data_IF_857011118563
#
_entry.id   IF_857011118563
#
_cell.length_a   1.000
_cell.length_b   1.000
_cell.length_c   1.000
_cell.angle_alpha   90.00
_cell.angle_beta   90.00
_cell.angle_gamma   90.00
#
_symmetry.space_group_name_H-M   'P 1'
#
loop_
_entity.id
_entity.type
_entity.pdbx_description
1 polymer ?
#
# COMPACT_ATOMS: atom_id res chain seq x y z
N UNK A 1 10.04 -19.70 15.98
CA UNK A 1 8.93 -19.83 16.55
C UNK A 1 8.15 -21.14 15.03
N UNK A 2 7.42 -22.02 15.44
CA UNK A 2 6.76 -22.81 14.43
C UNK A 2 5.10 -22.00 14.20
N UNK A 3 4.71 -21.79 12.92
CA UNK A 3 3.63 -21.09 13.06
C UNK A 3 2.80 -22.21 12.33
N UNK A 4 1.49 -22.37 12.49
CA UNK A 4 0.57 -23.15 12.22
C UNK A 4 0.32 -23.36 10.79
N UNK A 5 0.29 -24.98 10.53
CA UNK A 5 -0.04 -25.38 8.83
C UNK A 5 -1.32 -24.65 7.88
N UNK A 6 -1.81 -23.90 8.95
CA UNK A 6 -2.73 -23.38 8.03
C UNK A 6 -2.56 -21.46 7.70
N UNK A 7 -1.73 -20.92 8.19
CA UNK A 7 -1.07 -19.32 8.23
C UNK A 7 -1.53 -19.10 6.96
N UNK A 8 -0.89 -19.53 5.65
CA UNK A 8 -1.56 -19.15 4.55
C UNK A 8 -3.41 -19.22 4.08
N UNK A 9 -3.78 -20.08 4.54
CA UNK A 9 -5.47 -19.81 4.81
C UNK A 9 -5.55 -18.55 5.45
N UNK A 10 -5.09 -18.03 6.80
CA UNK A 10 -6.12 -17.18 7.49
C UNK A 10 -5.81 -15.76 6.93
N UNK A 11 -7.08 -15.30 7.28
CA UNK A 11 -7.04 -13.71 6.93
C UNK A 11 -5.98 -12.82 7.71
N UNK A 12 -5.25 -11.89 6.56
CA UNK A 12 -4.18 -11.04 7.23
C UNK A 12 -4.17 -10.06 8.84
N UNK A 13 -5.71 -9.67 8.51
CA UNK A 13 -6.31 -9.00 9.90
C UNK A 13 -5.65 -10.07 11.44
N UNK A 14 -6.08 -11.19 11.23
CA UNK A 14 -6.07 -12.33 11.95
C UNK A 14 -4.50 -12.97 12.57
N UNK A 15 -3.81 -13.22 11.14
CA UNK A 15 -2.32 -13.07 11.04
C UNK A 15 -1.66 -11.93 12.31
N UNK A 16 -1.96 -11.03 11.61
CA UNK A 16 -1.45 -9.12 12.41
C UNK A 16 -1.77 -9.66 14.24
N UNK A 17 -2.96 -9.97 14.04
CA UNK A 17 -3.55 -9.71 15.55
C UNK A 17 -2.86 -10.72 16.56
N UNK A 18 -3.10 -12.31 16.12
CA UNK A 18 -2.36 -13.47 16.43
C UNK A 18 -1.16 -13.53 16.98
N UNK A 19 -0.08 -13.21 15.78
CA UNK A 19 0.67 -13.73 15.58
C UNK A 19 2.04 -12.24 14.98
N UNK A 20 1.16 -10.91 14.49
CA UNK A 20 2.20 -10.38 14.77
C UNK A 20 2.91 -9.64 13.78
N UNK A 21 3.94 -9.40 12.89
CA UNK A 21 4.86 -8.91 12.51
C UNK A 21 5.77 -10.43 12.00
N UNK A 22 5.96 -11.18 13.18
CA UNK A 22 7.30 -12.78 12.59
C UNK A 22 5.34 -13.20 11.96
N UNK A 23 4.01 -13.33 12.46
CA UNK A 23 3.11 -13.83 11.41
C UNK A 23 3.27 -13.71 9.77
N UNK A 24 3.08 -12.48 9.94
CA UNK A 24 2.90 -11.49 8.32
C UNK A 24 4.36 -11.89 7.48
N UNK A 25 5.59 -12.03 8.43
CA UNK A 25 6.77 -11.93 7.62
C UNK A 25 6.61 -13.34 7.53
N UNK A 26 6.24 -14.62 7.73
CA UNK A 26 5.99 -15.98 7.56
C UNK A 26 4.87 -16.03 6.08
N UNK A 27 3.62 -15.67 6.75
CA UNK A 27 2.89 -15.46 5.09
C UNK A 27 3.90 -14.47 4.08
N UNK A 28 4.05 -13.99 3.84
CA UNK A 28 5.06 -13.46 2.94
C UNK A 28 5.96 -14.06 2.40
N UNK A 29 6.66 -14.83 3.13
CA UNK A 29 7.62 -15.75 2.73
C UNK A 29 6.77 -17.52 1.64
N UNK A 30 5.83 -17.61 2.31
CA UNK A 30 5.01 -18.31 2.02
C UNK A 30 4.20 -18.12 0.59
N UNK A 31 4.01 -16.93 0.51
CA UNK A 31 3.27 -16.25 -1.22
C UNK A 31 4.50 -16.18 -2.21
N UNK A 32 5.59 -15.97 -1.50
CA UNK A 32 6.90 -15.67 -2.63
C UNK A 32 7.39 -17.43 -2.87
N UNK A 33 7.27 -18.38 -2.54
CA UNK A 33 7.79 -19.66 -3.12
C UNK A 33 7.23 -20.08 -4.51
N UNK A 34 6.21 -19.56 -4.95
CA UNK A 34 5.60 -19.28 -6.21
C UNK A 34 6.07 -18.92 -7.49
N UNK A 35 7.20 -17.99 -6.74
CA UNK A 35 8.22 -17.68 -7.92
C UNK A 35 9.52 -18.14 -7.96
N UNK A 36 10.33 -18.23 -9.17
CA UNK A 36 11.56 -18.62 -9.00
C UNK A 36 12.59 -18.63 -7.81
N UNK A 37 13.78 -18.85 -7.63
CA UNK A 37 14.99 -18.21 -6.89
C UNK A 37 15.14 -16.93 -7.16
N UNK A 38 15.58 -16.53 -8.67
CA UNK A 38 15.71 -15.05 -8.74
C UNK A 38 14.84 -14.12 -8.64
N UNK A 39 13.40 -14.35 -8.77
CA UNK A 39 12.30 -13.44 -8.03
C UNK A 39 12.19 -13.06 -6.86
N UNK A 40 12.63 -14.69 -6.46
CA UNK A 40 12.45 -14.80 -4.72
C UNK A 40 13.42 -13.72 -3.82
N UNK A 41 14.47 -14.08 -4.65
CA UNK A 41 15.68 -13.41 -4.13
C UNK A 41 15.43 -11.62 -4.04
N UNK A 42 15.21 -11.51 -5.07
CA UNK A 42 14.90 -9.81 -5.46
C UNK A 42 13.91 -9.07 -4.25
N UNK A 43 12.77 -10.28 -4.33
CA UNK A 43 11.36 -10.00 -3.31
C UNK A 43 12.08 -9.79 -1.75
N UNK A 44 13.35 -10.50 -1.28
CA UNK A 44 13.55 -10.82 0.44
C UNK A 44 14.31 -9.77 0.29
N UNK A 45 15.33 -9.08 -0.61
CA UNK A 45 16.11 -7.62 -0.71
C UNK A 45 15.57 -6.60 -0.50
N UNK A 46 14.16 -6.75 -1.34
CA UNK A 46 13.29 -5.23 -1.21
C UNK A 46 12.82 -5.71 0.30
N UNK A 47 12.18 -6.66 1.09
CA UNK A 47 11.67 -7.01 2.41
C UNK A 47 12.74 -6.72 3.60
N UNK A 48 14.13 -7.03 3.29
CA UNK A 48 15.58 -6.78 3.68
C UNK A 48 15.15 -5.02 3.95
N UNK A 49 15.55 -4.66 2.84
CA UNK A 49 15.19 -2.85 2.58
C UNK A 49 13.90 -2.30 3.44
N UNK A 50 13.16 -2.52 3.24
CA UNK A 50 11.51 -1.70 4.09
C UNK A 50 11.91 -2.38 5.11
N UNK A 51 12.23 -3.48 6.08
CA UNK A 51 12.61 -3.66 7.14
C UNK A 51 13.37 -2.94 7.78
N UNK A 52 14.42 -2.46 7.21
CA UNK A 52 15.77 -1.54 7.87
C UNK A 52 15.26 -0.19 7.48
N UNK A 53 14.74 0.49 6.54
CA UNK A 53 14.20 1.86 6.73
C UNK A 53 13.31 2.00 8.26
N UNK A 54 12.20 1.07 8.15
CA UNK A 54 10.92 1.36 8.44
C UNK A 54 11.12 0.80 10.24
N UNK A 55 12.04 0.24 10.66
CA UNK A 55 12.80 -0.54 12.34
C UNK A 55 11.75 0.19 12.82
N UNK A 56 12.26 1.57 13.26
CA UNK A 56 11.44 2.44 14.41
C UNK A 56 10.30 2.50 13.95
N UNK A 57 9.79 3.00 12.92
CA UNK A 57 8.37 3.89 12.52
C UNK A 57 7.09 2.70 12.75
N UNK A 58 6.34 2.99 13.46
CA UNK A 58 5.43 3.05 13.80
C UNK A 58 4.01 3.16 13.78
N UNK A 59 2.95 2.40 12.90
CA UNK A 59 1.53 2.94 12.90
C UNK A 59 0.30 2.98 13.78
N UNK A 60 -0.24 4.09 14.75
CA UNK A 60 -0.99 3.59 15.27
C UNK A 60 0.36 2.79 16.60
N UNK A 61 -0.17 1.74 16.92
CA UNK A 61 0.77 0.76 18.06
C UNK A 61 1.29 -0.45 17.33
N UNK A 62 1.17 -0.16 15.89
CA UNK A 62 2.00 -1.76 15.41
C UNK A 62 3.33 -1.40 14.34
N UNK A 63 4.20 -2.34 14.22
CA UNK A 63 5.29 -1.42 13.52
C UNK A 63 4.87 -1.46 11.77
N UNK A 64 5.32 -0.65 11.10
CA UNK A 64 4.93 0.17 10.08
C UNK A 64 5.00 -0.83 8.96
N UNK A 65 6.20 -2.00 8.91
CA UNK A 65 5.88 -3.33 8.33
C UNK A 65 5.09 -3.96 8.09
N UNK A 66 4.39 -4.10 9.16
CA UNK A 66 3.16 -5.01 8.94
C UNK A 66 2.32 -4.16 7.85
N UNK A 67 1.93 -3.24 7.97
CA UNK A 67 1.36 -2.42 6.88
C UNK A 67 1.88 -2.72 5.16
N UNK A 68 3.34 -2.88 4.91
CA UNK A 68 3.65 -2.82 3.86
C UNK A 68 3.67 -4.58 3.35
N UNK A 69 4.01 -5.05 3.99
CA UNK A 69 3.76 -6.72 4.25
C UNK A 69 2.02 -6.69 3.77
N UNK A 70 1.31 -6.10 4.47
CA UNK A 70 -0.10 -6.96 4.07
C UNK A 70 -0.43 -6.44 2.24
N UNK A 71 0.19 -4.77 1.77
CA UNK A 71 0.28 -4.66 1.04
C UNK A 71 0.31 -5.61 -0.39
N UNK A 72 1.81 -5.40 0.46
CA UNK A 72 2.27 -6.71 -0.47
C UNK A 72 1.52 -8.43 -0.82
N UNK A 73 1.27 -8.85 0.21
CA UNK A 73 0.81 -9.59 0.95
C UNK A 73 -0.65 -10.09 -0.54
N UNK A 74 -1.34 -9.01 -0.51
CA UNK A 74 -2.79 -8.78 -1.14
C UNK A 74 -2.34 -8.42 -2.73
N UNK A 75 -1.36 -8.19 -2.92
CA UNK A 75 -0.68 -7.71 -4.66
C UNK A 75 -0.98 -9.44 -5.27
N UNK A 76 -0.09 -9.87 -4.45
CA UNK A 76 0.04 -11.42 -4.82
C UNK A 76 -0.96 -12.29 -4.66
N UNK A 77 -1.72 -12.36 -3.22
CA UNK A 77 -2.74 -13.71 -3.48
C UNK A 77 -4.15 -13.26 -3.42
N UNK A 78 -4.59 -11.57 -3.52
CA UNK A 78 -5.63 -11.00 -3.71
C UNK A 78 -5.89 -10.72 -5.05
N UNK A 79 -4.72 -9.70 -5.41
CA UNK A 79 -4.92 -9.48 -7.11
C UNK A 79 -4.27 -10.28 -7.98
N UNK A 80 -3.62 -11.21 -7.68
CA UNK A 80 -3.14 -12.19 -8.32
C UNK A 80 -1.74 -11.91 -9.44
N UNK A 81 -1.15 -10.52 -8.81
CA UNK A 81 -0.23 -9.90 -9.59
C UNK A 81 1.30 -10.97 -9.26
N UNK A 82 1.75 -10.86 -10.42
CA UNK A 82 2.86 -12.40 -10.39
C UNK A 82 4.23 -11.35 -11.47
N UNK A 83 4.35 -10.23 -11.71
CA UNK A 83 4.73 -9.31 -12.07
C UNK A 83 5.80 -8.71 -10.48
N UNK A 84 7.04 -9.15 -10.64
CA UNK A 84 7.95 -8.95 -9.32
C UNK A 84 8.28 -7.88 -9.03
N UNK A 85 8.27 -6.75 -10.43
CA UNK A 85 8.84 -5.24 -9.62
C UNK A 85 7.94 -4.87 -9.40
N UNK A 86 6.35 -5.10 -9.46
CA UNK A 86 5.35 -4.25 -8.89
C UNK A 86 5.07 -4.76 -7.40
N UNK A 87 5.19 -5.87 -7.66
CA UNK A 87 5.42 -6.58 -5.98
C UNK A 87 6.36 -5.88 -5.02
N UNK A 88 7.60 -5.66 -5.31
CA UNK A 88 9.11 -4.97 -5.13
C UNK A 88 8.12 -3.24 -4.74
N UNK A 89 7.48 -2.48 -5.78
CA UNK A 89 7.44 -1.38 -5.56
C UNK A 89 6.02 -1.22 -4.67
N UNK A 90 5.29 -2.38 -4.79
CA UNK A 90 4.41 -2.14 -3.38
C UNK A 90 5.04 -2.57 -1.78
N UNK A 91 6.03 -3.14 -1.41
CA UNK A 91 7.16 -3.54 -0.67
C UNK A 91 7.29 -1.69 -0.54
N UNK A 92 7.95 -1.05 -1.25
CA UNK A 92 8.74 0.25 -1.28
C UNK A 92 7.89 1.21 -1.29
N UNK A 93 6.54 1.39 -1.10
CA UNK A 93 5.84 2.45 -2.07
C UNK A 93 5.57 3.26 -0.81
N UNK A 94 6.06 3.66 0.60
CA UNK A 94 6.21 4.70 1.21
C UNK A 94 7.52 5.05 1.73
N UNK A 95 8.84 3.97 0.96
CA UNK A 95 9.86 4.50 1.20
C UNK A 95 10.80 5.70 0.97
N UNK A 96 10.13 6.34 -0.23
CA UNK A 96 10.94 7.65 -0.88
C UNK A 96 10.30 8.72 -0.17
N UNK A 97 8.95 8.07 0.69
CA UNK A 97 8.33 9.65 0.91
C UNK A 97 8.78 9.97 2.38
N UNK A 98 8.92 8.28 3.17
CA UNK A 98 8.89 8.72 4.82
C UNK A 98 10.51 8.67 5.24
N UNK A 99 11.19 7.91 4.21
CA UNK A 99 12.91 7.82 3.90
C UNK A 99 13.84 7.89 3.05
N UNK A 100 13.40 9.31 2.33
CA UNK A 100 14.41 9.85 1.44
C UNK A 100 15.95 9.84 1.66
N UNK A 101 15.90 10.37 2.79
CA UNK A 101 17.60 10.90 3.33
C UNK A 101 18.41 9.52 3.38
N UNK A 102 17.91 8.59 4.33
CA UNK A 102 18.17 7.47 4.43
C UNK A 102 18.37 6.51 3.21
N UNK A 103 17.27 6.61 2.37
CA UNK A 103 17.65 5.64 0.95
C UNK A 103 18.79 6.78 0.05
N UNK A 104 18.92 8.04 -0.12
CA UNK A 104 19.70 8.91 -0.86
C UNK A 104 21.24 8.56 -0.63
N UNK A 105 22.19 7.70 -1.26
CA UNK A 105 23.53 7.71 -1.73
C UNK A 105 24.41 8.84 -1.87
N UNK A 106 23.61 10.72 -2.27
CA UNK A 106 23.93 11.51 -2.09
C UNK A 106 23.21 12.81 -1.47
N UNK A 107 24.35 13.36 -1.32
CA UNK A 107 23.74 15.27 -1.19
C UNK A 107 22.91 15.68 -2.06
N UNK A 108 22.19 16.00 -1.69
CA UNK A 108 21.44 17.22 -2.31
C UNK A 108 19.90 17.21 -2.21
N UNK A 109 18.80 16.80 -3.25
CA UNK A 109 17.64 16.16 -3.61
C UNK A 109 17.58 14.78 -2.66
N UNK A 110 16.95 14.73 -1.93
CA UNK A 110 16.86 12.88 -0.96
C UNK A 110 15.80 12.57 -1.93
N UNK A 111 14.96 12.82 -2.45
CA UNK A 111 13.72 12.01 -3.15
C UNK A 111 14.06 11.61 -4.63
N UNK A 112 15.04 12.28 -5.30
CA UNK A 112 15.63 12.13 -6.32
C UNK A 112 16.93 11.29 -6.22
N UNK A 113 17.32 11.23 -5.74
CA UNK A 113 18.69 10.42 -4.70
C UNK A 113 17.84 8.77 -4.32
N UNK A 114 16.99 9.02 -3.30
CA UNK A 114 16.18 7.78 -3.29
C UNK A 114 15.80 6.92 -4.11
N UNK A 115 15.05 7.80 -5.11
CA UNK A 115 14.78 6.95 -6.53
C UNK A 115 15.83 6.30 -7.53
N UNK A 116 17.07 7.28 -7.40
CA UNK A 116 18.37 6.88 -8.37
C UNK A 116 18.56 5.31 -7.45
N UNK A 117 18.81 4.87 -6.17
CA UNK A 117 18.83 3.99 -5.26
C UNK A 117 18.30 3.06 -5.43
N UNK A 118 17.07 3.21 -5.73
CA UNK A 118 15.95 2.26 -6.28
C UNK A 118 16.09 1.72 -7.53
N UNK A 119 16.15 2.77 -8.47
CA UNK A 119 16.51 1.98 -9.89
C UNK A 119 17.63 1.17 -10.18
N UNK A 120 18.94 1.58 -9.32
CA UNK A 120 20.08 1.33 -9.80
C UNK A 120 19.81 -0.27 -8.60
N UNK A 121 19.26 -0.69 -7.47
CA UNK A 121 19.13 -1.80 -6.77
C UNK A 121 18.19 -2.66 -7.38
N UNK A 122 16.71 -1.89 -7.73
CA UNK A 122 15.54 -2.93 -8.63
C UNK A 122 15.55 -2.62 -9.79
N UNK A 123 16.18 -1.71 -10.03
CA UNK A 123 16.08 -1.68 -11.55
C UNK A 123 15.20 -0.38 -12.05
N UNK A 124 14.99 0.34 -13.02
CA UNK A 124 14.43 1.66 -13.30
C UNK A 124 12.73 1.48 -13.30
N UNK A 125 12.46 0.76 -13.30
CA UNK A 125 10.50 0.25 -13.73
C UNK A 125 10.19 -0.05 -12.12
N UNK A 126 11.19 -0.31 -10.87
CA UNK A 126 10.12 -0.46 -9.78
C UNK A 126 10.66 1.77 -9.32
N UNK A 127 11.91 1.80 -9.84
CA UNK A 127 11.96 3.33 -9.12
C UNK A 127 10.46 4.03 -9.99
N UNK A 128 10.18 3.92 -11.11
CA UNK A 128 9.12 4.58 -11.88
C UNK A 128 7.94 4.69 -10.96
N UNK A 129 7.89 2.78 -10.55
CA UNK A 129 6.42 2.44 -10.29
C UNK A 129 6.05 3.08 -8.74
N UNK A 130 7.44 3.19 -7.63
CA UNK A 130 7.39 3.81 -6.48
C UNK A 130 7.28 5.49 -6.67
N UNK A 131 7.91 6.18 -7.56
CA UNK A 131 7.61 7.78 -7.93
C UNK A 131 5.79 7.59 -8.32
N UNK A 132 5.44 7.08 -9.16
CA UNK A 132 4.18 7.47 -9.17
C UNK A 132 2.95 7.42 -8.21
N UNK A 133 3.78 6.50 -7.30
CA UNK A 133 2.94 6.15 -5.68
C UNK A 133 2.88 7.02 -4.34
N UNK A 134 4.11 7.72 -5.08
CA UNK A 134 4.58 8.74 -4.10
C UNK A 134 3.92 10.14 -3.47
N UNK A 135 3.46 10.60 -2.95
CA UNK A 135 3.07 11.35 -2.68
C UNK A 135 3.86 12.92 -3.00
N UNK A 136 3.15 13.74 -4.05
CA UNK A 136 4.31 15.20 -3.76
C UNK A 136 4.56 16.23 -2.67
N UNK A 137 5.06 17.12 -2.69
CA UNK A 137 5.23 18.08 -1.03
C UNK A 137 4.41 19.01 -1.82
N UNK A 138 3.45 18.79 -1.10
CA UNK A 138 2.28 19.95 -0.86
C UNK A 138 2.13 21.11 -0.64
N UNK A 139 1.79 22.21 -1.50
CA UNK A 139 1.56 23.78 -1.19
C UNK A 139 0.49 23.86 0.09
N UNK A 140 0.92 24.15 1.45
CA UNK A 140 0.71 24.69 2.41
C UNK A 140 -0.69 25.88 2.28
N UNK A 141 -1.21 26.52 1.65
CA UNK A 141 -1.65 27.40 1.33
C UNK A 141 -3.08 26.23 1.26
N UNK A 142 -2.96 25.46 0.65
CA UNK A 142 -4.31 24.36 -0.37
C UNK A 142 -4.75 23.56 0.53
N UNK A 143 -5.95 22.84 0.25
CA UNK A 143 -6.66 21.44 0.80
C UNK A 143 -5.63 20.76 0.90
N UNK A 144 -4.75 19.73 1.67
CA UNK A 144 -4.16 18.50 1.66
C UNK A 144 -5.01 17.67 0.84
N UNK A 145 -6.06 17.14 1.41
CA UNK A 145 -6.97 15.97 0.83
C UNK A 145 -7.05 16.15 -1.02
N UNK A 146 -7.60 17.36 -1.11
CA UNK A 146 -7.95 17.95 -2.24
C UNK A 146 -6.47 17.44 -3.61
N UNK A 147 -5.49 18.19 -2.76
CA UNK A 147 -4.08 18.05 -3.67
C UNK A 147 -3.39 16.86 -3.54
N UNK A 148 -4.39 15.83 -2.46
CA UNK A 148 -3.85 14.33 -2.19
C UNK A 148 -4.67 13.55 -4.09
N UNK A 149 -5.61 14.32 -4.00
CA UNK A 149 -6.95 13.22 -4.99
C UNK A 149 -6.39 13.86 -6.32
N UNK A 150 -6.15 15.32 -6.12
CA UNK A 150 -5.37 15.40 -7.71
C UNK A 150 -4.29 14.80 -7.83
N UNK A 151 -3.17 14.65 -7.09
CA UNK A 151 -1.97 13.92 -7.39
C UNK A 151 -2.24 12.23 -8.20
N UNK A 152 -3.09 11.66 -7.33
CA UNK A 152 -3.47 10.48 -7.60
C UNK A 152 -3.89 10.14 -9.10
N UNK A 153 -4.86 11.24 -9.30
CA UNK A 153 -5.61 11.09 -10.78
C UNK A 153 -4.64 11.43 -11.84
N UNK A 154 -3.63 12.36 -11.35
CA UNK A 154 -2.64 12.62 -12.54
C UNK A 154 -1.32 11.32 -12.88
N UNK A 155 -0.75 11.22 -11.54
CA UNK A 155 -0.29 10.07 -11.03
C UNK A 155 0.01 8.81 -11.47
N UNK A 156 -1.28 8.52 -11.38
CA UNK A 156 -1.90 7.08 -11.55
C UNK A 156 -2.73 6.93 -13.50
N UNK A 157 -2.94 8.29 -13.80
CA UNK A 157 -3.13 8.26 -15.43
C UNK A 157 -3.03 7.27 -15.99
N UNK A 158 -1.68 7.12 -16.07
CA UNK A 158 -0.79 6.24 -17.70
C UNK A 158 0.02 5.51 -17.09
N UNK A 159 0.08 5.14 -15.22
CA UNK A 159 0.87 4.28 -14.69
C UNK A 159 0.07 3.11 -14.07
N UNK A 160 -0.45 1.97 -15.22
CA UNK A 160 -1.47 0.96 -14.82
C UNK A 160 -1.29 0.23 -14.04
N UNK A 161 0.15 -0.08 -13.25
CA UNK A 161 0.66 -0.84 -12.43
C UNK A 161 0.66 -0.26 -11.50
N UNK A 162 0.60 1.28 -11.00
CA UNK A 162 0.69 1.91 -10.07
C UNK A 162 -0.65 2.18 -9.22
N UNK A 163 -1.83 2.12 -10.45
CA UNK A 163 -3.37 1.93 -9.97
C UNK A 163 -3.65 0.84 -9.03
N UNK A 164 -2.38 -0.34 -9.27
CA UNK A 164 -3.02 -1.52 -8.46
C UNK A 164 -2.16 -1.47 -7.22
N UNK A 165 -0.76 -0.18 -7.05
CA UNK A 165 -0.30 -1.02 -5.67
C UNK A 165 -1.35 0.19 -4.98
N UNK A 166 -1.71 1.31 -5.43
CA UNK A 166 -1.89 2.13 -4.68
C UNK A 166 -3.64 1.91 -4.20
N UNK A 167 -4.73 0.97 -4.82
CA UNK A 167 -5.63 0.83 -4.27
C UNK A 167 -5.36 -0.51 -3.82
N UNK A 168 -4.08 -1.33 -3.05
CA UNK A 168 -3.74 -2.09 -2.06
C UNK A 168 -3.71 -1.70 -1.12
N UNK A 169 -2.68 -0.53 -1.05
CA UNK A 169 -2.44 0.68 0.10
C UNK A 169 -3.97 1.39 0.96
N UNK A 170 -4.40 1.52 -0.29
CA UNK A 170 -5.43 2.14 -0.01
C UNK A 170 -7.09 1.04 0.51
N UNK A 171 -6.43 0.03 0.17
CA UNK A 171 -7.74 -1.52 1.08
C UNK A 171 -7.01 -1.56 2.16
N UNK A 172 -5.60 -1.41 2.81
CA UNK A 172 -5.07 -1.54 3.74
C UNK A 172 -5.59 -0.34 5.09
N UNK A 173 -5.70 0.97 4.19
CA UNK A 173 -5.91 2.19 4.90
C UNK A 173 -7.19 2.19 5.15
N UNK A 174 -8.11 2.19 4.21
CA UNK A 174 -9.64 3.05 3.80
C UNK A 174 -10.36 1.96 4.22
N UNK A 175 -10.09 0.71 4.09
CA UNK A 175 -10.98 -0.41 4.19
C UNK A 175 -10.75 -1.14 5.93
N UNK A 176 -9.64 -0.48 6.26
CA UNK A 176 -8.91 -0.79 7.30
C UNK A 176 -9.36 0.53 8.51
N UNK A 177 -9.92 0.95 8.24
CA UNK A 177 -11.09 2.04 9.18
C UNK A 177 -11.41 2.19 10.51
N UNK A 178 -11.93 0.61 10.56
CA UNK A 178 -12.51 0.25 11.74
C UNK A 178 -11.48 -0.20 12.41
N UNK A 179 -10.16 -0.63 12.44
CA UNK A 179 -9.55 -0.51 13.74
C UNK A 179 -8.24 0.40 14.06
N UNK A 180 -8.81 1.94 12.79
CA UNK A 180 -8.90 3.00 14.08
C UNK A 180 -9.36 3.76 15.00
N UNK A 181 -8.72 4.62 15.97
CA UNK A 181 -9.73 4.67 16.73
C UNK A 181 -9.53 5.76 17.33
N UNK A 182 -10.58 6.90 18.20
CA UNK A 182 -10.45 8.59 18.52
C UNK A 182 -10.69 9.58 17.29
N UNK A 183 -10.27 10.75 17.26
CA UNK A 183 -10.47 11.77 16.25
C UNK A 183 -9.75 11.18 14.49
N UNK A 184 -9.26 10.15 14.89
CA UNK A 184 -8.42 9.91 13.15
C UNK A 184 -9.66 8.73 12.57
N UNK A 185 -10.45 8.43 12.99
CA UNK A 185 -11.59 7.83 12.10
C UNK A 185 -11.82 8.72 11.58
N UNK A 186 -12.31 9.87 11.87
CA UNK A 186 -13.09 11.03 11.13
C UNK A 186 -12.11 11.63 10.06
N UNK A 187 -11.44 11.82 10.61
CA UNK A 187 -10.15 12.39 9.10
C UNK A 187 -10.08 10.88 8.46
N UNK A 188 -9.72 10.11 8.28
CA UNK A 188 -9.44 9.47 7.95
C UNK A 188 -10.82 8.98 6.96
N UNK A 189 -12.40 9.17 7.28
CA UNK A 189 -12.95 9.00 6.59
C UNK A 189 -13.47 9.83 5.83
N UNK A 190 -12.88 11.43 5.69
CA UNK A 190 -12.38 12.65 4.87
C UNK A 190 -11.98 12.48 4.25
N UNK A 191 -10.65 12.36 4.48
CA UNK A 191 -9.42 12.02 3.37
C UNK A 191 -10.08 10.41 2.41
N UNK A 192 -10.55 9.25 2.63
CA UNK A 192 -10.45 8.42 2.08
C UNK A 192 -11.56 8.25 1.17
N UNK A 193 -12.68 8.52 1.68
CA UNK A 193 -14.22 8.31 0.76
C UNK A 193 -14.13 9.46 -0.40
N UNK A 194 -13.56 10.43 -0.84
CA UNK A 194 -13.49 11.18 -2.00
C UNK A 194 -13.12 9.93 -3.16
N UNK A 195 -11.76 9.26 -2.54
CA UNK A 195 -11.18 8.11 -3.56
C UNK A 195 -11.77 7.04 -3.37
N UNK A 196 -12.95 6.57 -3.15
CA UNK A 196 -14.22 5.25 -3.56
C UNK A 196 -13.90 5.35 -5.41
N UNK A 197 -14.72 6.81 -5.46
CA UNK A 197 -14.97 6.79 -6.91
C UNK A 197 -13.71 7.09 -7.88
N UNK A 198 -12.77 7.96 -7.51
CA UNK A 198 -11.61 7.81 -8.33
C UNK A 198 -11.05 6.28 -8.68
N UNK A 199 -10.50 5.58 -7.53
CA UNK A 199 -10.38 4.17 -7.74
C UNK A 199 -11.28 2.86 -8.21
N UNK A 200 -12.68 3.50 -8.18
CA UNK A 200 -13.66 2.56 -9.14
C UNK A 200 -13.15 2.55 -10.80
N UNK A 201 -13.12 4.06 -10.85
CA UNK A 201 -12.86 5.00 -12.60
C UNK A 201 -11.36 4.14 -12.76
N UNK A 202 -10.25 4.32 -12.29
CA UNK A 202 -9.04 3.68 -12.48
C UNK A 202 -9.20 2.14 -12.67
N UNK A 203 -9.36 1.88 -11.78
CA UNK A 203 -9.21 -0.07 -11.72
C UNK A 203 -10.26 -0.63 -12.94
N UNK A 204 -11.69 0.19 -13.19
CA UNK A 204 -12.17 -0.24 -14.03
C UNK A 204 -11.72 -0.44 -15.56
N UNK A 205 -10.72 0.66 -15.89
CA UNK A 205 -10.03 1.27 -17.01
C UNK A 205 -9.58 -0.47 -18.16
N UNK A 206 -9.69 -0.71 -19.41
CA UNK A 206 -9.49 -1.93 -19.80
C UNK A 206 -7.97 -2.06 -19.78
N UNK A 207 -7.00 -1.07 -19.84
CA UNK A 207 -5.80 -1.20 -19.22
C UNK A 207 -5.09 -1.55 -18.18
N UNK A 208 -6.08 -1.26 -17.36
CA UNK A 208 -6.11 -1.72 -15.60
C UNK A 208 -5.23 -3.30 -15.84
N UNK A 209 -4.36 -4.07 -15.46
CA UNK A 209 -3.65 -4.95 -15.72
C UNK A 209 -4.03 -6.13 -14.47
N UNK A 210 -5.58 -6.62 -14.25
CA UNK A 210 -6.18 -7.02 -13.73
C UNK A 210 -7.31 -8.03 -14.87
N UNK A 211 -7.93 -9.44 -14.27
CA UNK A 211 -8.33 -10.39 -14.29
C UNK A 211 -9.89 -9.44 -13.93
N UNK A 212 -10.78 -9.76 -14.63
CA UNK A 212 -12.44 -9.83 -14.23
C UNK A 212 -12.83 -9.81 -13.51
N UNK A 213 -12.23 -10.93 -13.03
CA UNK A 213 -12.31 -11.61 -11.11
C UNK A 213 -11.79 -10.76 -10.19
N UNK A 214 -10.66 -10.58 -10.46
CA UNK A 214 -9.93 -9.23 -9.45
C UNK A 214 -10.20 -7.98 -9.33
N UNK A 215 -11.09 -7.62 -10.54
CA UNK A 215 -11.54 -6.47 -10.63
C UNK A 215 -12.99 -6.24 -9.91
N UNK A 216 -13.81 -7.51 -9.88
CA UNK A 216 -15.09 -7.57 -8.79
C UNK A 216 -14.78 -7.77 -7.82
N UNK A 217 -13.69 -8.36 -7.15
CA UNK A 217 -13.20 -8.36 -5.68
C UNK A 217 -12.95 -6.90 -5.35
N UNK A 218 -11.75 -6.00 -5.82
CA UNK A 218 -11.87 -4.71 -5.45
C UNK A 218 -13.11 -4.00 -5.45
N UNK A 219 -13.76 -3.87 -6.29
CA UNK A 219 -15.08 -3.15 -6.41
C UNK A 219 -15.74 -3.42 -4.94
N UNK A 220 -15.95 -5.20 -4.58
CA UNK A 220 -16.53 -4.98 -3.51
C UNK A 220 -15.80 -4.89 -1.93
N UNK A 221 -14.64 -4.30 -2.35
CA UNK A 221 -13.90 -3.54 -1.26
C UNK A 221 -14.00 -2.52 -1.25
N UNK A 222 -14.43 -1.53 -2.08
CA UNK A 222 -14.65 -0.09 -2.64
C UNK A 222 -16.09 -0.24 -1.96
N UNK A 223 -17.14 -0.58 -2.02
CA UNK A 223 -18.55 -0.41 -1.85
C UNK A 223 -18.36 -1.00 -0.40
N UNK A 224 -17.31 -1.68 0.30
CA UNK A 224 -17.60 -2.02 1.87
C UNK A 224 -17.07 -0.75 2.13
N UNK A 225 -15.93 -0.02 1.71
CA UNK A 225 -15.64 1.40 2.16
C UNK A 225 -15.83 2.27 2.38
N UNK A 226 -16.90 2.24 1.20
CA UNK A 226 -17.58 3.71 1.06
C UNK A 226 -18.74 3.28 2.10
N UNK A 227 -19.23 2.48 2.41
CA UNK A 227 -20.52 2.31 3.48
C UNK A 227 -19.44 2.30 4.94
N UNK A 228 -18.36 1.98 5.06
CA UNK A 228 -17.71 2.39 6.11
C UNK A 228 -17.76 3.65 6.66
N UNK A 229 -17.42 4.57 5.66
CA UNK A 229 -17.04 6.04 5.46
C UNK A 229 -18.43 6.83 5.29
N UNK A 230 -19.83 6.37 5.14
CA UNK A 230 -20.90 6.82 5.33
C UNK A 230 -21.82 6.65 6.49
N UNK A 231 -21.25 5.35 7.15
CA UNK A 231 -21.78 5.27 8.79
C UNK A 231 -20.88 6.04 9.28
N UNK A 232 -19.60 6.65 9.53
CA UNK A 232 -18.47 7.59 9.89
C UNK A 232 -19.44 8.99 9.84
N UNK A 233 -19.30 9.39 8.74
CA UNK A 233 -19.60 11.17 8.10
C UNK A 233 -21.12 11.13 8.12
N UNK A 234 -22.38 10.50 7.55
CA UNK A 234 -23.27 10.62 7.40
C UNK A 234 -24.06 10.35 8.66
N UNK A 235 -23.82 10.24 9.87
CA UNK A 235 -24.36 10.14 11.23
C UNK A 235 -25.16 11.37 11.56
N UNK A 236 -26.39 11.62 12.14
CA UNK A 236 -26.98 13.01 12.57
C UNK A 236 -25.87 13.00 13.66
N UNK A 237 -25.54 14.23 13.90
CA UNK A 237 -24.65 14.76 15.65
C UNK A 237 -26.23 14.60 16.37
N UNK A 238 -25.79 13.62 17.59
CA UNK A 238 -26.38 13.88 18.48
C UNK A 238 -26.58 15.03 19.34
N UNK A 239 -27.76 15.39 19.27
CA UNK A 239 -27.62 17.09 20.66
C UNK A 239 -27.23 16.43 21.81
N UNK A 240 -26.53 16.89 22.23
CA UNK A 240 -26.01 16.85 23.76
C UNK A 240 -27.48 17.63 24.44
#
# INVERSE_FOLDING_TARGET
MDFPPHLGSMPMHAITEIHGEPGLLERFRLEIHQFDDTARARLTAALDLAADLHRDDRRVREPYLNHLLRVAIRLMHHYQVRDVDVIIAGLLHDAVEDHPAELADRVGDPRGGALATLATRFGPRVATLVAAVTNPVYDPQRDRNTQYREHLRVSLDREPWARVIKVSDFTDNGVGVIHTVGPKVVSSAIKYRPLVPLFRDLIGRPDTPLSQAVKRHIFSQLDLAEERFSAILDQPVHPN
#
